data_IF_247992183475
#
_entry.id   IF_247992183475
#
_cell.length_a   1.000
_cell.length_b   1.000
_cell.length_c   1.000
_cell.angle_alpha   90.00
_cell.angle_beta   90.00
_cell.angle_gamma   90.00
#
_symmetry.space_group_name_H-M   'P 1'
#
loop_
_entity.id
_entity.type
_entity.pdbx_description
1 polymer ?
#
# COMPACT_ATOMS: atom_id res chain seq x y z
N UNK A 1 -62.04 6.98 34.52
CA UNK A 1 -61.44 6.69 33.10
C UNK A 1 -59.76 7.21 32.86
N UNK A 2 -58.95 7.09 32.94
CA UNK A 2 -58.07 8.01 32.88
C UNK A 2 -56.99 6.77 32.60
N UNK A 3 -56.03 6.93 30.68
CA UNK A 3 -55.39 6.15 30.69
C UNK A 3 -54.03 6.92 30.50
N UNK A 4 -52.96 6.12 30.73
CA UNK A 4 -51.56 7.19 30.47
C UNK A 4 -51.20 6.52 29.42
N UNK A 5 -50.81 7.57 28.42
CA UNK A 5 -49.77 7.70 27.19
C UNK A 5 -48.63 7.73 27.58
N UNK A 6 -47.68 6.36 27.38
CA UNK A 6 -46.65 5.90 27.54
C UNK A 6 -45.50 6.19 25.97
N UNK A 7 -44.95 8.02 26.30
CA UNK A 7 -44.12 7.92 25.70
C UNK A 7 -42.50 7.56 25.41
N UNK A 8 -42.45 6.40 24.08
CA UNK A 8 -41.13 5.64 24.19
C UNK A 8 -40.42 6.45 23.13
N UNK A 9 -39.04 6.73 23.93
CA UNK A 9 -37.97 7.61 23.51
C UNK A 9 -37.11 6.61 23.03
N UNK A 10 -37.27 6.72 21.70
CA UNK A 10 -36.15 6.07 20.80
C UNK A 10 -34.44 6.78 21.01
N UNK A 11 -33.88 6.53 22.03
CA UNK A 11 -32.76 6.62 22.34
C UNK A 11 -31.82 6.16 21.01
N UNK A 12 -31.60 6.82 19.62
CA UNK A 12 -30.65 6.30 18.96
C UNK A 12 -29.00 6.71 19.80
N UNK A 13 -28.57 5.34 19.79
CA UNK A 13 -27.39 5.07 20.40
C UNK A 13 -26.49 5.60 18.64
N UNK A 14 -25.65 6.45 18.27
CA UNK A 14 -24.90 6.37 17.87
C UNK A 14 -23.27 5.64 17.88
N UNK A 15 -23.60 4.85 17.50
CA UNK A 15 -21.81 4.07 17.35
C UNK A 15 -21.48 5.04 16.66
N UNK A 16 -20.44 5.81 17.88
CA UNK A 16 -19.14 6.27 17.46
C UNK A 16 -18.26 5.26 16.74
N UNK A 17 -18.23 5.24 15.95
CA UNK A 17 -16.99 3.98 15.08
C UNK A 17 -15.50 4.92 15.18
N UNK A 18 -15.12 4.22 16.75
CA UNK A 18 -13.79 4.69 16.43
C UNK A 18 -12.48 4.37 15.86
N UNK A 19 -12.03 5.61 15.14
CA UNK A 19 -11.05 5.69 14.25
C UNK A 19 -10.07 4.16 15.11
N UNK A 20 -9.50 3.49 13.83
CA UNK A 20 -8.27 2.25 13.44
C UNK A 20 -7.08 3.57 14.11
N UNK A 21 -6.97 4.06 15.27
CA UNK A 21 -5.87 4.32 14.87
C UNK A 21 -4.53 3.30 15.30
N UNK A 22 -3.09 3.77 14.15
CA UNK A 22 -2.02 2.64 14.60
C UNK A 22 -1.56 2.73 15.70
N UNK A 23 -1.32 1.52 16.21
CA UNK A 23 -0.75 0.98 17.89
C UNK A 23 0.82 1.84 17.80
N UNK A 24 0.64 1.83 19.28
CA UNK A 24 1.79 2.12 19.80
C UNK A 24 2.96 0.74 20.12
N UNK A 25 4.24 1.12 19.97
CA UNK A 25 5.06 0.05 20.19
C UNK A 25 5.77 0.64 20.98
N UNK A 26 6.43 -0.50 22.36
CA UNK A 26 7.41 0.15 23.40
C UNK A 26 8.40 0.60 22.70
N UNK A 27 9.43 1.42 23.05
CA UNK A 27 10.39 1.60 22.42
C UNK A 27 10.17 1.96 21.24
N UNK A 28 9.33 2.77 20.35
CA UNK A 28 8.95 3.67 19.37
C UNK A 28 8.12 5.26 19.39
N UNK A 29 8.88 5.63 18.63
CA UNK A 29 8.03 7.16 18.34
C UNK A 29 7.23 6.51 16.87
N UNK A 30 6.20 7.35 17.46
CA UNK A 30 5.36 7.00 15.95
C UNK A 30 5.25 8.52 14.99
N UNK A 31 5.99 8.91 14.44
CA UNK A 31 6.69 9.90 13.82
C UNK A 31 5.52 10.80 12.50
N UNK A 32 4.66 10.03 12.01
CA UNK A 32 3.84 10.28 11.21
C UNK A 32 2.87 9.26 10.91
N UNK A 33 1.63 9.79 10.68
CA UNK A 33 0.60 8.50 10.51
C UNK A 33 -0.57 9.17 9.22
N UNK A 34 -1.44 8.33 8.40
CA UNK A 34 -2.48 8.49 8.29
C UNK A 34 -3.29 7.81 8.33
N UNK A 35 -5.21 8.21 9.03
CA UNK A 35 -5.80 6.98 9.36
C UNK A 35 -6.98 7.69 8.44
N UNK A 36 -7.20 8.72 7.97
CA UNK A 36 -8.12 8.45 6.17
C UNK A 36 -9.34 8.93 6.68
N UNK A 37 -9.41 9.96 8.06
CA UNK A 37 -10.47 10.44 8.81
C UNK A 37 -10.83 11.81 7.74
N UNK A 38 -12.87 11.73 7.61
CA UNK A 38 -13.24 12.77 7.22
C UNK A 38 -14.35 12.06 6.38
N UNK A 39 -15.37 12.90 5.52
CA UNK A 39 -16.66 12.44 5.46
C UNK A 39 -16.43 11.47 3.99
N UNK A 40 -17.91 10.74 4.06
CA UNK A 40 -17.96 9.50 3.04
C UNK A 40 -17.55 10.32 1.52
N UNK A 41 -17.28 9.44 0.60
CA UNK A 41 -16.92 10.26 -0.49
C UNK A 41 -16.61 11.28 -0.91
N UNK A 42 -15.22 11.85 0.05
CA UNK A 42 -14.23 12.67 -0.10
C UNK A 42 -13.31 12.31 -0.35
N UNK A 43 -11.92 13.50 -0.97
CA UNK A 43 -10.59 12.24 -0.88
C UNK A 43 -10.07 12.74 -0.07
N UNK A 44 -9.37 12.17 0.14
CA UNK A 44 -7.92 12.12 1.22
C UNK A 44 -7.39 13.70 1.15
N UNK A 45 -7.00 14.77 2.05
CA UNK A 45 -5.97 15.83 1.93
C UNK A 45 -5.16 15.93 1.10
N UNK A 46 -5.04 16.85 0.46
CA UNK A 46 -4.19 17.05 -1.17
C UNK A 46 -3.03 17.61 -0.05
N UNK A 47 -3.24 18.28 0.92
CA UNK A 47 -1.55 18.66 1.59
C UNK A 47 -0.65 17.12 1.90
N UNK A 48 -1.05 15.92 1.83
CA UNK A 48 -0.90 15.05 2.48
C UNK A 48 -0.62 14.28 1.25
N UNK A 49 -1.41 13.96 0.35
CA UNK A 49 -1.55 13.06 -1.18
C UNK A 49 -1.40 13.54 -2.55
N UNK A 50 -0.87 13.35 -3.13
CA UNK A 50 -1.19 13.27 -4.59
C UNK A 50 -1.84 12.52 -5.47
N UNK A 51 -2.45 12.69 -5.82
CA UNK A 51 -3.86 11.96 -6.34
C UNK A 51 -3.41 11.92 -7.96
N UNK A 52 -3.24 10.79 -8.23
CA UNK A 52 -2.05 10.25 -9.76
C UNK A 52 -3.51 10.25 -10.53
N UNK A 53 -3.14 10.85 -11.75
CA UNK A 53 -3.79 11.15 -12.86
C UNK A 53 -2.97 10.45 -14.26
N UNK A 54 -2.87 9.66 -14.78
CA UNK A 54 -2.52 9.04 -15.42
C UNK A 54 -3.11 7.94 -16.53
N UNK A 55 -3.24 8.10 -17.86
CA UNK A 55 -3.57 7.20 -18.56
C UNK A 55 -2.63 5.97 -19.24
N UNK A 56 -1.52 6.66 -19.58
CA UNK A 56 -0.41 5.21 -20.04
C UNK A 56 0.36 5.18 -18.23
N UNK A 57 0.31 3.60 -18.47
CA UNK A 57 1.17 3.26 -17.29
C UNK A 57 2.48 2.40 -17.79
N UNK A 58 2.96 1.86 -16.24
CA UNK A 58 4.25 1.16 -16.63
C UNK A 58 3.65 -0.31 -16.96
N UNK A 59 4.26 -1.26 -16.86
CA UNK A 59 4.04 -2.80 -16.72
C UNK A 59 3.28 -3.19 -17.62
N UNK A 60 2.70 -2.86 -19.29
CA UNK A 60 1.40 -2.45 -19.55
C UNK A 60 0.24 -2.93 -18.68
N UNK A 61 -0.27 -2.15 -17.47
CA UNK A 61 -1.18 -2.14 -17.12
C UNK A 61 -2.35 -1.04 -17.70
N UNK A 62 -3.32 -1.64 -17.79
CA UNK A 62 -4.67 -1.29 -18.80
C UNK A 62 -5.32 -0.04 -18.18
N UNK A 63 -5.73 0.60 -16.80
CA UNK A 63 -6.34 1.24 -16.18
C UNK A 63 -6.14 2.79 -16.48
N UNK A 64 -6.82 3.68 -16.59
CA UNK A 64 -6.17 4.90 -16.50
C UNK A 64 -6.66 5.22 -14.74
N UNK A 65 -5.76 5.96 -13.95
CA UNK A 65 -5.71 6.55 -13.17
C UNK A 65 -6.11 8.09 -12.96
N UNK A 66 -7.34 7.91 -12.27
CA UNK A 66 -8.07 9.24 -12.37
C UNK A 66 -8.69 9.54 -11.35
N UNK A 67 -8.57 11.02 -11.20
CA UNK A 67 -9.21 11.87 -9.55
C UNK A 67 -10.77 11.73 -10.06
N UNK A 68 -11.52 10.36 -9.54
CA UNK A 68 -12.57 10.76 -9.00
C UNK A 68 -12.81 9.68 -8.06
N UNK A 69 -14.01 10.20 -7.28
CA UNK A 69 -14.11 9.56 -5.81
C UNK A 69 -15.19 8.09 -6.12
N UNK A 70 -15.45 7.72 -7.37
CA UNK A 70 -16.14 6.51 -7.67
C UNK A 70 -14.79 5.37 -7.51
N UNK A 71 -13.84 5.96 -8.08
CA UNK A 71 -12.27 4.96 -7.53
C UNK A 71 -11.55 5.10 -6.55
N UNK A 72 -11.33 6.23 -6.15
CA UNK A 72 -10.89 6.42 -4.87
C UNK A 72 -11.73 7.89 -3.89
N UNK A 73 -11.79 7.32 -2.34
CA UNK A 73 -12.65 8.12 -1.66
C UNK A 73 -12.49 7.91 -0.45
N UNK A 74 -12.74 8.53 0.51
CA UNK A 74 -12.62 8.36 2.15
C UNK A 74 -14.16 7.47 2.32
N UNK A 75 -13.96 6.71 3.41
CA UNK A 75 -15.39 5.92 3.77
C UNK A 75 -16.55 6.33 4.92
N UNK A 76 -16.09 7.81 5.25
CA UNK A 76 -16.55 8.23 6.24
C UNK A 76 -17.02 7.50 7.64
N UNK A 77 -15.71 6.29 7.65
CA UNK A 77 -15.36 5.67 8.44
C UNK A 77 -13.53 5.25 8.88
N UNK A 78 -13.42 6.56 8.45
CA UNK A 78 -12.12 6.28 8.83
C UNK A 78 -11.23 5.07 8.35
N UNK A 79 -11.28 5.33 6.92
CA UNK A 79 -10.75 4.51 5.93
C UNK A 79 -10.66 4.92 4.34
N UNK A 80 -9.36 4.44 3.35
CA UNK A 80 -9.68 5.06 2.52
C UNK A 80 -9.91 3.62 1.62
N UNK A 81 -10.95 4.13 0.51
CA UNK A 81 -10.62 2.72 -0.36
C UNK A 81 -10.24 3.29 -2.14
N UNK A 82 -10.16 1.91 -2.53
CA UNK A 82 -9.18 2.25 -4.20
C UNK A 82 -10.10 1.15 -4.72
N UNK A 83 -10.72 1.44 -6.00
CA UNK A 83 -11.77 0.48 -6.84
C UNK A 83 -11.54 0.70 -7.91
N UNK A 84 -10.97 -0.31 -8.57
CA UNK A 84 -10.95 -0.46 -9.65
C UNK A 84 -12.80 -0.72 -10.73
N UNK A 85 -12.61 0.53 -11.76
CA UNK A 85 -14.05 0.61 -12.22
C UNK A 85 -13.63 0.02 -13.94
N UNK A 86 -15.11 -0.14 -14.29
CA UNK A 86 -15.29 -0.91 -16.08
C UNK A 86 -16.26 0.29 -16.15
N UNK A 87 -15.95 0.63 -17.93
CA UNK A 87 -16.86 1.32 -18.53
C UNK A 87 -17.72 0.38 -19.53
N UNK A 88 -18.65 -0.27 -19.37
CA UNK A 88 -19.20 -1.09 -20.31
C UNK A 88 -19.62 -0.34 -22.21
N UNK A 89 -19.50 1.31 -21.59
CA UNK A 89 -19.77 2.46 -22.67
C UNK A 89 -18.52 1.83 -23.33
N UNK A 90 -17.22 2.52 -22.78
CA UNK A 90 -16.37 2.39 -23.66
C UNK A 90 -15.08 1.45 -23.29
N UNK A 91 -15.55 0.62 -23.27
CA UNK A 91 -14.78 -0.31 -22.81
C UNK A 91 -12.97 -0.63 -21.56
N UNK A 92 -13.04 0.36 -20.91
CA UNK A 92 -11.45 0.98 -20.04
C UNK A 92 -12.12 0.76 -19.20
N UNK A 93 -11.21 0.79 -18.58
CA UNK A 93 -10.85 0.47 -17.05
C UNK A 93 -10.20 1.86 -16.70
N UNK A 94 -10.81 2.26 -14.91
CA UNK A 94 -10.01 3.30 -14.02
C UNK A 94 -10.04 2.60 -12.75
N UNK A 95 -8.98 3.00 -12.55
CA UNK A 95 -8.76 3.09 -11.06
C UNK A 95 -8.00 4.25 -10.15
N UNK A 96 -7.67 4.27 -8.65
CA UNK A 96 -6.88 5.02 -8.20
C UNK A 96 -5.67 5.01 -8.00
N UNK A 97 -4.88 5.62 -7.69
CA UNK A 97 -3.34 5.83 -7.50
C UNK A 97 -3.38 6.95 -6.01
N UNK A 98 -2.32 6.55 -5.55
CA UNK A 98 -2.09 8.13 -4.12
C UNK A 98 -0.84 7.86 -3.82
N UNK A 99 0.45 8.94 -3.79
CA UNK A 99 1.31 9.21 -3.38
C UNK A 99 1.86 10.20 -2.66
N UNK A 100 1.97 9.81 -1.19
CA UNK A 100 2.12 10.61 -0.16
C UNK A 100 3.07 11.82 -0.96
N UNK A 101 2.70 13.35 -0.53
CA UNK A 101 3.91 14.26 -0.62
C UNK A 101 5.12 14.50 0.87
N UNK A 102 4.84 13.16 1.90
CA UNK A 102 4.90 13.10 3.26
C UNK A 102 6.17 12.24 2.28
N UNK A 103 7.68 12.23 3.08
CA UNK A 103 8.94 11.48 2.44
C UNK A 103 9.70 10.69 3.99
N UNK A 104 10.05 9.76 4.16
CA UNK A 104 10.61 9.26 4.79
C UNK A 104 11.71 8.67 4.87
N UNK A 105 13.46 8.58 5.47
CA UNK A 105 14.12 8.36 5.25
C UNK A 105 14.52 7.48 6.91
N UNK A 106 15.14 5.90 6.37
CA UNK A 106 15.63 5.21 7.54
C UNK A 106 15.93 6.24 8.48
N UNK A 107 16.52 5.73 9.68
CA UNK A 107 17.52 6.80 10.22
C UNK A 107 18.92 6.00 10.85
N UNK A 108 19.95 6.34 10.75
CA UNK A 108 21.03 5.41 10.92
C UNK A 108 21.05 5.57 12.64
N UNK A 109 21.59 4.51 13.35
CA UNK A 109 21.79 4.04 14.79
C UNK A 109 19.88 3.31 15.15
N UNK A 110 19.63 3.55 14.46
CA UNK A 110 17.89 3.15 14.35
C UNK A 110 17.20 2.01 13.66
N UNK A 111 16.03 1.58 14.05
CA UNK A 111 15.31 0.68 13.60
C UNK A 111 13.97 1.82 12.86
N UNK A 112 13.18 1.30 11.57
CA UNK A 112 12.73 2.05 10.85
C UNK A 112 11.22 1.43 10.73
N UNK A 113 10.37 1.26 10.84
CA UNK A 113 9.02 0.44 10.31
C UNK A 113 7.70 1.45 9.49
N UNK A 114 7.52 0.91 8.62
CA UNK A 114 6.56 1.67 8.06
C UNK A 114 5.42 0.25 7.55
N UNK A 115 4.28 0.82 7.83
CA UNK A 115 3.53 -0.31 8.37
C UNK A 115 1.74 0.50 7.62
N UNK A 116 1.07 -0.73 6.89
CA UNK A 116 -0.56 -0.40 7.24
C UNK A 116 -1.08 -1.39 6.88
N UNK A 117 -2.70 -1.31 8.00
CA UNK A 117 -3.36 -2.08 8.23
C UNK A 117 -4.34 -1.82 6.80
N UNK A 118 -4.89 -2.81 6.22
CA UNK A 118 -5.42 -2.58 4.58
C UNK A 118 -6.01 -3.88 4.43
N UNK A 119 -7.33 -4.15 4.03
CA UNK A 119 -7.79 -5.36 3.52
C UNK A 119 -7.77 -5.85 1.75
N UNK A 120 -8.24 -6.75 0.80
CA UNK A 120 -8.68 -6.54 -0.09
C UNK A 120 -10.12 -7.25 -0.35
N UNK A 121 -10.43 -6.87 -1.26
CA UNK A 121 -11.86 -6.63 -1.88
C UNK A 121 -12.33 -8.86 -1.65
N UNK A 122 -13.62 -8.94 -1.38
CA UNK A 122 -13.92 -9.94 -0.74
C UNK A 122 -14.06 -11.04 -2.17
N UNK A 123 -14.32 -10.77 -3.42
CA UNK A 123 -14.86 -11.43 -4.33
C UNK A 123 -14.02 -12.71 -4.58
N UNK A 124 -14.59 -13.70 -5.53
CA UNK A 124 -13.69 -15.15 -5.35
C UNK A 124 -12.39 -14.59 -6.30
N UNK A 125 -11.54 -15.54 -6.28
CA UNK A 125 -10.02 -15.13 -7.25
C UNK A 125 -11.02 -15.13 -8.82
N UNK A 126 -11.50 -15.93 -8.98
CA UNK A 126 -12.11 -15.66 -10.62
C UNK A 126 -12.62 -14.85 -10.94
N UNK A 127 -12.94 -13.46 -10.44
CA UNK A 127 -13.51 -12.58 -10.31
C UNK A 127 -12.69 -11.42 -10.36
N UNK A 128 -11.21 -11.53 -10.25
CA UNK A 128 -9.93 -11.19 -9.85
C UNK A 128 -8.97 -10.98 -11.14
N UNK A 129 -8.80 -11.81 -11.98
CA UNK A 129 -8.32 -11.60 -12.69
C UNK A 129 -7.84 -10.46 -13.23
N UNK A 130 -6.67 -9.83 -13.74
CA UNK A 130 -5.98 -8.63 -14.12
C UNK A 130 -6.12 -8.01 -13.01
N UNK A 131 -6.41 -8.00 -11.64
CA UNK A 131 -6.70 -7.02 -10.58
C UNK A 131 -5.26 -7.10 -9.56
N UNK A 132 -4.36 -5.89 -9.51
CA UNK A 132 -3.15 -6.49 -8.92
C UNK A 132 -3.36 -4.96 -7.65
N UNK A 133 -3.51 -4.73 -6.06
CA UNK A 133 -3.51 -4.04 -5.93
C UNK A 133 -2.05 -3.98 -4.64
N UNK A 134 -1.55 -2.32 -4.73
CA UNK A 134 -0.02 -2.66 -4.11
C UNK A 134 -0.18 -1.79 -3.18
N UNK A 135 1.01 -1.87 -1.95
CA UNK A 135 1.30 -1.21 -0.55
C UNK A 135 2.64 -0.95 -0.69
N UNK A 136 3.27 0.37 -1.18
CA UNK A 136 4.67 -0.35 -1.60
C UNK A 136 5.41 1.30 -1.34
N UNK A 137 7.02 1.76 -1.39
CA UNK A 137 7.82 2.53 -1.54
C UNK A 137 8.18 2.97 -2.49
N UNK A 138 8.51 3.92 -2.74
CA UNK A 138 9.20 4.66 -3.86
C UNK A 138 10.39 5.86 -3.60
N UNK A 139 11.51 5.12 -4.13
CA UNK A 139 12.33 6.49 -3.60
C UNK A 139 12.27 8.00 -4.18
N UNK A 140 12.33 9.18 -3.76
CA UNK A 140 12.02 10.45 -4.14
C UNK A 140 12.87 10.50 -4.93
N UNK A 141 14.08 10.42 -5.16
CA UNK A 141 14.48 10.45 -6.37
C UNK A 141 14.29 10.33 -7.54
N UNK A 142 13.22 9.79 -7.79
CA UNK A 142 12.79 9.46 -9.17
C UNK A 142 11.73 10.82 -9.46
N UNK A 143 11.37 11.47 -8.52
CA UNK A 143 10.27 12.53 -8.78
C UNK A 143 11.75 13.93 -9.19
N UNK A 144 13.06 13.63 -8.58
CA UNK A 144 14.23 14.18 -9.42
C UNK A 144 15.00 14.25 -10.27
N UNK A 145 14.67 12.83 -11.16
CA UNK A 145 14.76 12.56 -12.51
C UNK A 145 16.19 11.07 -11.98
N UNK A 146 15.94 10.50 -11.36
CA UNK A 146 16.69 9.00 -11.06
C UNK A 146 15.71 8.05 -11.49
N UNK A 147 16.01 7.52 -12.59
CA UNK A 147 14.95 6.59 -13.09
C UNK A 147 14.91 5.03 -12.38
N UNK A 148 13.39 4.39 -12.70
CA UNK A 148 13.97 3.38 -11.90
C UNK A 148 14.35 2.44 -12.75
N UNK A 149 14.99 1.29 -12.21
CA UNK A 149 15.13 0.85 -10.83
C UNK A 149 16.07 1.73 -9.97
N UNK A 150 17.05 2.33 -10.36
CA UNK A 150 18.05 3.02 -9.96
C UNK A 150 17.75 3.94 -8.75
N UNK A 151 16.39 4.38 -8.41
CA UNK A 151 16.06 5.49 -7.48
C UNK A 151 15.37 4.27 -6.25
N UNK A 152 15.23 3.28 -6.13
CA UNK A 152 15.07 2.12 -5.22
C UNK A 152 13.34 2.02 -4.54
N UNK A 153 13.39 1.07 -4.79
CA UNK A 153 11.39 0.68 -4.29
C UNK A 153 11.66 -0.53 -3.61
N UNK A 154 10.88 -0.15 -2.51
CA UNK A 154 10.12 -1.54 -1.60
C UNK A 154 8.39 -1.97 -1.64
N UNK A 155 8.02 -2.83 -2.14
CA UNK A 155 7.21 -3.28 -2.11
C UNK A 155 6.47 -4.14 -0.44
N UNK A 156 5.94 -3.37 0.07
CA UNK A 156 5.36 -3.88 1.59
C UNK A 156 4.16 -5.17 1.24
N UNK A 157 3.58 -4.76 0.07
CA UNK A 157 2.95 -5.72 -0.24
C UNK A 157 2.09 -5.53 -1.52
N UNK A 158 2.03 -6.81 -2.19
CA UNK A 158 1.42 -6.73 -3.78
C UNK A 158 0.42 -8.34 -3.50
N UNK A 159 -0.68 -7.97 -4.54
CA UNK A 159 -1.36 -9.25 -4.50
C UNK A 159 -2.08 -8.97 -6.08
N UNK A 160 -1.83 -10.22 -6.67
CA UNK A 160 -2.76 -10.49 -8.13
C UNK A 160 -3.46 -11.56 -8.19
N UNK A 161 -4.49 -10.89 -9.36
CA UNK A 161 -5.46 -12.46 -9.40
C UNK A 161 -6.25 -13.03 -8.58
N UNK A 162 -6.02 -12.48 -7.03
CA UNK A 162 -7.21 -12.85 -6.21
C UNK A 162 -6.79 -14.11 -5.92
N UNK A 163 -5.20 -14.04 -5.70
CA UNK A 163 -4.30 -14.86 -5.15
C UNK A 163 -4.29 -15.29 -3.62
N UNK A 164 -4.37 -16.20 -2.78
CA UNK A 164 -4.17 -15.94 -1.43
C UNK A 164 -2.83 -16.47 -0.73
N UNK A 165 -1.77 -15.08 -1.75
CA UNK A 165 -1.03 -15.10 -1.58
C UNK A 165 -0.26 -13.77 -1.72
N UNK A 166 0.46 -13.46 -0.69
CA UNK A 166 0.89 -11.41 -0.72
C UNK A 166 2.39 -11.68 -1.13
N UNK A 167 2.70 -11.00 -1.72
CA UNK A 167 4.18 -10.51 -2.16
C UNK A 167 4.76 -9.76 -1.72
N UNK A 168 6.07 -10.02 -1.72
CA UNK A 168 7.14 -8.20 -1.01
C UNK A 168 8.54 -8.42 -1.48
N UNK A 169 8.97 -7.49 -2.01
CA UNK A 169 10.34 -7.42 -3.17
C UNK A 169 11.12 -6.25 -2.56
N UNK A 170 12.09 -5.96 -3.35
CA UNK A 170 13.06 -4.67 -3.37
C UNK A 170 13.47 -4.48 -5.13
N UNK A 171 13.42 -3.36 -5.43
CA UNK A 171 13.99 -3.20 -7.48
C UNK A 171 14.52 -2.28 -6.69
N UNK A 172 16.31 -2.37 -7.31
CA UNK A 172 16.93 -1.89 -7.60
C UNK A 172 18.32 -1.39 -8.71
N UNK A 173 19.42 -0.76 -8.58
CA UNK A 173 20.48 -1.08 -9.39
C UNK A 173 20.11 -0.66 -10.69
N UNK A 174 19.67 -1.62 -11.64
CA UNK A 174 19.00 -1.80 -13.28
C UNK A 174 18.23 -2.62 -13.66
N UNK A 175 17.32 -2.70 -14.80
CA UNK A 175 16.83 -3.35 -15.84
C UNK A 175 17.20 -3.26 -17.09
N UNK A 176 16.94 -4.53 -17.78
CA UNK A 176 16.86 -5.90 -16.91
C UNK A 176 17.99 -6.36 -16.03
N UNK A 177 17.74 -7.08 -15.50
CA UNK A 177 18.61 -8.10 -14.62
C UNK A 177 19.34 -6.92 -13.30
N UNK A 178 20.94 -6.75 -13.43
CA UNK A 178 21.09 -6.36 -11.83
C UNK A 178 21.11 -6.87 -11.01
N UNK A 179 21.37 -6.52 -9.51
CA UNK A 179 21.78 -6.64 -8.65
C UNK A 179 20.22 -7.24 -7.86
N UNK A 180 19.42 -6.55 -8.63
CA UNK A 180 18.03 -7.32 -7.39
C UNK A 180 17.12 -8.09 -8.80
N UNK A 181 18.15 -8.30 -10.20
CA UNK A 181 17.38 -9.44 -11.06
C UNK A 181 16.27 -9.04 -11.40
N UNK A 182 15.87 -7.73 -12.25
CA UNK A 182 14.91 -7.03 -12.86
C UNK A 182 14.37 -7.73 -14.12
N UNK A 183 13.20 -7.81 -13.62
CA UNK A 183 12.23 -7.16 -13.76
C UNK A 183 11.71 -7.73 -12.38
N UNK A 184 12.01 -8.90 -11.54
CA UNK A 184 11.49 -9.98 -10.24
C UNK A 184 12.30 -9.46 -9.56
N UNK A 185 12.65 -7.98 -8.81
CA UNK A 185 13.37 -8.47 -7.52
C UNK A 185 13.87 -9.09 -6.44
N UNK A 186 14.56 -8.52 -5.54
CA UNK A 186 14.43 -9.77 -4.57
C UNK A 186 13.17 -9.98 -4.35
N UNK A 187 12.20 -10.89 -4.74
CA UNK A 187 11.33 -11.43 -3.62
C UNK A 187 11.33 -12.72 -3.25
N UNK A 188 10.40 -12.24 -1.86
CA UNK A 188 9.61 -13.42 -1.40
C UNK A 188 7.87 -13.43 -1.25
N UNK A 189 7.11 -14.54 -0.55
CA UNK A 189 5.58 -14.29 -0.45
C UNK A 189 4.98 -15.15 0.73
N UNK A 190 4.05 -14.78 0.90
CA UNK A 190 3.58 -15.49 2.22
C UNK A 190 2.08 -15.73 1.86
N UNK A 191 1.61 -17.06 2.68
CA UNK A 191 0.36 -17.11 2.25
C UNK A 191 -0.82 -15.84 3.25
N UNK A 192 -2.06 -15.68 2.37
CA UNK A 192 -2.78 -14.36 2.86
C UNK A 192 -4.56 -15.21 3.18
N UNK A 193 -4.61 -15.90 4.25
CA UNK A 193 -5.29 -16.61 5.35
C UNK A 193 -6.90 -15.78 4.49
N UNK A 194 -7.05 -14.90 4.81
CA UNK A 194 -8.24 -14.54 4.48
C UNK A 194 -8.51 -12.85 3.78
N UNK A 195 -9.28 -12.08 3.37
CA UNK A 195 -9.82 -10.96 2.79
C UNK A 195 -9.70 -10.11 4.09
N UNK A 196 -10.00 -10.25 5.14
CA UNK A 196 -9.57 -8.98 6.18
C UNK A 196 -8.72 -8.51 6.63
N UNK A 197 -8.82 -6.87 7.16
CA UNK A 197 -7.17 -6.25 7.77
C UNK A 197 -6.32 -7.35 8.23
N UNK A 198 -5.42 -7.05 7.37
CA UNK A 198 -4.16 -7.25 7.37
C UNK A 198 -3.15 -6.39 8.21
N UNK A 199 -2.37 -6.75 8.98
CA UNK A 199 -0.87 -5.61 9.10
C UNK A 199 0.17 -5.92 8.19
N UNK A 200 0.33 -4.93 6.69
CA UNK A 200 1.52 -5.63 6.27
C UNK A 200 2.47 -4.36 6.70
N UNK A 201 4.06 -4.72 6.93
CA UNK A 201 4.86 -3.64 7.34
C UNK A 201 6.39 -4.24 6.80
N UNK A 202 7.04 -2.98 6.74
CA UNK A 202 9.09 -3.35 6.72
C UNK A 202 9.22 -2.39 7.62
N UNK A 203 10.64 -3.69 8.29
CA UNK A 203 11.30 -3.12 9.29
C UNK A 203 12.88 -2.67 8.47
N UNK A 204 13.61 -1.39 8.86
CA UNK A 204 14.79 -1.00 8.01
C UNK A 204 15.20 -1.28 9.46
N UNK A 205 16.19 -2.22 9.42
CA UNK A 205 17.55 -2.36 10.64
C UNK A 205 18.58 -1.85 10.02
N UNK A 206 18.81 -0.44 10.16
CA UNK A 206 20.52 0.26 10.18
C UNK A 206 20.97 1.28 11.86
N UNK A 207 20.86 0.04 12.56
CA UNK A 207 21.37 0.55 14.06
C UNK A 207 23.08 0.23 13.65
N UNK A 208 23.30 -0.30 12.92
CA UNK A 208 25.38 -0.84 12.35
C UNK A 208 25.06 0.06 11.41
N UNK A 209 26.31 1.22 11.55
CA UNK A 209 26.80 1.69 10.71
C UNK A 209 27.81 0.81 9.63
N UNK A 210 28.04 -0.29 9.94
CA UNK A 210 28.10 -1.02 8.88
C UNK A 210 27.29 -1.52 8.08
N UNK A 211 27.00 -1.30 6.44
CA UNK A 211 26.08 -1.46 5.90
C UNK A 211 25.54 -2.77 5.79
N UNK A 212 26.70 -3.23 5.53
CA UNK A 212 26.75 -5.33 5.35
C UNK A 212 25.68 -6.23 6.47
N UNK A 213 25.76 -5.15 7.73
CA UNK A 213 24.96 -5.78 8.86
C UNK A 213 23.50 -5.11 8.81
N UNK A 214 23.15 -4.45 7.59
CA UNK A 214 21.87 -3.56 8.13
C UNK A 214 21.02 -4.48 7.33
N UNK A 215 19.71 -4.25 7.38
CA UNK A 215 19.03 -5.28 6.36
C UNK A 215 17.04 -4.47 6.66
N UNK A 216 16.30 -4.95 5.69
CA UNK A 216 15.08 -4.80 5.51
C UNK A 216 14.48 -6.23 5.77
N UNK A 217 13.22 -5.70 6.47
CA UNK A 217 12.44 -7.32 6.54
C UNK A 217 11.18 -6.90 6.56
N UNK A 218 10.29 -8.03 5.91
CA UNK A 218 8.62 -7.55 5.48
C UNK A 218 8.18 -8.42 6.67
N UNK A 219 6.92 -8.20 7.35
CA UNK A 219 6.09 -8.77 8.16
C UNK A 219 5.04 -8.93 7.52
N UNK A 220 3.76 -9.99 8.28
CA UNK A 220 2.12 -9.94 8.14
C UNK A 220 1.81 -10.58 9.21
N UNK A 221 1.20 -9.34 9.72
CA UNK A 221 0.66 -9.53 11.21
C UNK A 221 1.40 -9.57 12.31
N UNK A 222 2.85 -9.48 12.36
CA UNK A 222 3.64 -9.11 13.32
C UNK A 222 4.85 -10.40 12.57
N UNK A 223 4.71 -11.51 11.82
CA UNK A 223 5.56 -12.71 11.69
C UNK A 223 5.86 -12.37 10.16
N UNK A 224 7.63 -12.57 10.09
CA UNK A 224 8.19 -12.91 9.21
C UNK A 224 8.55 -13.20 7.98
N UNK A 225 8.27 -12.90 7.14
CA UNK A 225 7.71 -13.54 5.57
C UNK A 225 9.33 -13.36 4.60
N UNK A 226 10.17 -11.92 4.68
CA UNK A 226 11.03 -11.87 4.06
C UNK A 226 12.01 -10.69 4.71
N UNK A 227 13.25 -11.21 4.03
CA UNK A 227 14.55 -10.34 4.61
C UNK A 227 15.56 -10.45 3.54
N UNK A 228 15.91 -8.84 3.22
CA UNK A 228 16.70 -8.67 2.37
C UNK A 228 17.89 -7.89 3.35
N UNK A 229 19.34 -8.36 3.11
CA UNK A 229 20.53 -7.24 3.59
C UNK A 229 21.48 -6.64 3.18
N UNK A 230 22.07 -5.62 3.35
CA UNK A 230 23.18 -5.33 2.80
C UNK A 230 24.29 -6.04 2.03
N UNK A 231 24.27 -7.39 3.45
CA UNK A 231 25.46 -8.46 2.55
C UNK A 231 25.13 -9.13 1.40
N UNK A 232 23.49 -8.91 1.28
CA UNK A 232 23.45 -9.77 0.22
C UNK A 232 23.39 -8.92 -1.22
N UNK A 233 22.88 -7.59 -1.68
CA UNK A 233 23.26 -6.48 -2.10
C UNK A 233 24.72 -6.54 -2.83
N UNK A 234 25.29 -5.89 -1.23
CA UNK A 234 27.00 -6.27 -1.34
C UNK A 234 27.42 -4.83 -2.42
N UNK A 235 26.71 -4.23 -2.20
CA UNK A 235 26.91 -2.69 -3.22
C UNK A 235 26.83 -1.45 -2.46
N UNK A 236 27.47 -0.44 -2.13
CA UNK A 236 27.65 0.66 -1.27
C UNK A 236 26.11 1.81 -1.70
N UNK A 237 26.10 1.72 -2.57
CA UNK A 237 25.22 2.87 -3.67
C UNK A 237 23.80 2.24 -3.80
N UNK A 238 24.10 0.79 -4.41
CA UNK A 238 22.32 0.40 -4.22
C UNK A 238 21.39 0.11 -2.69
N UNK A 239 22.18 -0.07 -2.12
CA UNK A 239 21.85 -0.52 -0.70
C UNK A 239 21.56 1.07 0.06
N UNK A 240 22.31 1.97 -0.65
CA UNK A 240 21.82 3.72 -0.10
C UNK A 240 20.33 3.91 -0.73
N UNK A 241 20.26 3.41 -2.06
CA UNK A 241 19.26 3.54 -2.93
C UNK A 241 17.60 3.17 -1.88
N UNK A 242 18.09 2.16 -1.43
CA UNK A 242 17.04 1.60 -0.66
C UNK A 242 16.50 1.73 0.67
N UNK A 243 17.71 2.22 1.41
CA UNK A 243 17.43 2.80 3.21
C UNK A 243 17.79 3.72 3.59
N UNK A 244 19.08 4.42 2.90
CA UNK A 244 19.32 5.57 3.09
C UNK A 244 19.22 7.00 2.57
N UNK A 245 18.26 6.73 1.35
CA UNK A 245 17.29 8.10 0.76
C UNK A 245 16.04 7.94 1.14
N UNK A 246 15.68 9.29 1.10
CA UNK A 246 13.81 9.30 1.21
C UNK A 246 13.06 8.66 -0.16
N UNK A 247 12.12 8.34 0.77
CA UNK A 247 11.14 7.21 0.23
C UNK A 247 9.64 8.04 0.83
N UNK A 248 8.67 8.08 -0.32
CA UNK A 248 7.26 8.48 -0.03
C UNK A 248 6.17 7.44 -0.40
N UNK A 249 5.30 7.03 0.33
CA UNK A 249 4.45 6.04 0.73
C UNK A 249 3.47 5.95 -1.15
N UNK A 250 3.01 5.12 -1.67
CA UNK A 250 1.92 4.52 -2.75
C UNK A 250 1.03 3.36 -2.65
N UNK A 251 0.21 3.59 -2.57
CA UNK A 251 -1.10 2.94 -3.08
C UNK A 251 -1.83 3.06 -3.83
N UNK A 252 -1.87 1.65 -4.64
CA UNK A 252 -2.58 1.67 -5.97
C UNK A 252 -3.60 0.56 -5.82
N UNK A 253 -4.46 0.36 -6.72
CA UNK A 253 -5.15 -0.98 -7.42
C UNK A 253 -4.53 -0.94 -9.00
N UNK A 254 -3.89 -1.55 -10.24
CA UNK A 254 -3.44 -1.58 -10.66
C UNK A 254 -4.60 -2.44 -11.64
N UNK A 255 -5.21 -2.73 -12.87
CA UNK A 255 -5.74 -3.13 -13.66
C UNK A 255 -5.01 -3.99 -15.20
N UNK A 256 -4.89 -5.46 -15.26
CA UNK A 256 -3.98 -5.98 -15.74
C UNK A 256 -2.74 -5.74 -16.07
N UNK A 257 -1.47 -5.73 -17.09
CA UNK A 257 0.01 -6.09 -16.56
C UNK A 257 0.56 -7.12 -17.19
N UNK A 258 1.96 -7.38 -17.47
CA UNK A 258 2.94 -7.86 -17.50
C UNK A 258 2.60 -9.17 -16.75
N UNK A 259 2.51 -8.98 -15.54
CA UNK A 259 2.45 -10.08 -14.29
C UNK A 259 1.05 -10.70 -14.09
N UNK A 260 -0.06 -9.84 -13.71
CA UNK A 260 -0.88 -10.57 -13.43
C UNK A 260 -2.15 -10.85 -14.84
N UNK A 261 -1.46 -10.43 -15.90
CA UNK A 261 -2.22 -10.60 -17.26
C UNK A 261 -3.43 -10.05 -17.37
N UNK A 262 -4.16 -9.92 -18.48
CA UNK A 262 -5.13 -8.82 -18.77
C UNK A 262 -6.74 -9.27 -18.29
N UNK A 263 -7.59 -8.48 -17.58
CA UNK A 263 -8.48 -8.90 -17.35
C UNK A 263 -9.26 -10.15 -18.14
N UNK A 264 -10.40 -10.86 -17.85
CA UNK A 264 -11.20 -11.50 -18.73
C UNK A 264 -12.62 -11.10 -18.32
N UNK A 265 -13.48 -11.63 -18.60
CA UNK A 265 -15.04 -11.48 -18.67
C UNK A 265 -15.43 -11.58 -17.45
N UNK A 266 -14.73 -12.52 -16.26
CA UNK A 266 -14.99 -13.14 -15.19
C UNK A 266 -14.89 -11.85 -14.12
N UNK A 267 -14.14 -11.25 -14.69
CA UNK A 267 -13.34 -10.13 -14.22
C UNK A 267 -14.68 -8.73 -13.62
N UNK A 268 -14.46 -8.81 -12.53
CA UNK A 268 -15.40 -7.46 -11.80
C UNK A 268 -14.80 -6.40 -11.46
N UNK A 269 -15.80 -4.99 -11.78
CA UNK A 269 -15.22 -4.22 -11.02
C UNK A 269 -15.67 -3.68 -9.43
N UNK A 270 -15.65 -2.14 -9.24
CA UNK A 270 -16.30 -2.26 -7.79
C UNK A 270 -15.43 -3.22 -6.34
N UNK A 271 -16.16 -2.72 -5.63
CA UNK A 271 -15.91 -2.56 -3.94
C UNK A 271 -15.17 -4.71 -4.02
N UNK A 272 -16.04 -4.96 -4.12
CA UNK A 272 -15.15 -6.66 -4.57
C UNK A 272 -13.86 -6.78 -4.69
N UNK A 273 -13.50 -5.61 -5.42
CA UNK A 273 -11.97 -6.03 -6.08
C UNK A 273 -11.10 -4.77 -5.65
N UNK A 274 -11.62 -3.72 -4.62
CA UNK A 274 -10.88 -2.80 -3.97
C UNK A 274 -9.57 -3.40 -3.15
N UNK A 275 -8.99 -2.23 -2.82
CA UNK A 275 -8.04 -2.41 -1.88
C UNK A 275 -9.03 -0.92 -0.61
N UNK A 276 -8.86 -1.73 0.49
CA UNK A 276 -9.36 -1.08 1.44
C UNK A 276 -8.20 -0.31 2.52
N UNK A 277 -7.97 1.06 2.84
CA UNK A 277 -7.29 1.15 4.32
C UNK A 277 -7.33 1.85 5.21
N UNK A 278 -6.92 1.02 6.13
CA UNK A 278 -7.53 1.82 7.90
C UNK A 278 -6.23 2.73 7.81
N UNK A 279 -5.03 2.40 7.66
CA UNK A 279 -4.27 3.50 7.89
C UNK A 279 -2.95 3.39 7.55
N UNK A 280 -1.59 4.06 7.68
CA UNK A 280 -0.47 4.03 7.32
C UNK A 280 0.40 4.73 8.84
N UNK A 281 1.51 4.03 8.92
CA UNK A 281 2.26 4.76 9.50
C UNK A 281 3.93 4.58 9.97
N UNK A 282 4.82 5.51 10.21
CA UNK A 282 5.64 5.15 10.12
C UNK A 282 6.52 6.12 11.42
N UNK A 283 7.21 4.64 12.21
CA UNK A 283 7.77 4.84 13.47
C UNK A 283 9.47 4.60 13.09
N UNK A 284 9.83 5.38 14.23
CA UNK A 284 11.62 5.30 14.40
C UNK A 284 11.48 5.03 15.80
N UNK A 285 12.35 3.92 16.50
CA UNK A 285 12.93 3.14 17.27
C UNK A 285 13.59 4.48 18.44
N UNK A 286 13.30 4.24 19.61
CA UNK A 286 13.70 5.57 20.50
C UNK A 286 15.27 5.66 21.04
#
# INVERSE_FOLDING_TARGET
>A
MFSPWILTVFTCLFAIAAAVTPPAYSGYTLVWQQGFEGQANTFPSTSTWNIIERVKNYNNEIQAYVKSTSVLRQTGKNTLQLIPQFSSKTKKWTSGRIESTYTLTPKLGKITRVESSLRLGGNSARSKQGIWPAFWLLGDAIRNGVEWPACGEVDIMENVNGQKIGYGAVHCDKAPGGICNEPNGIASNVQLPDSKYHVWRVQFDRRSSNLRSQSITWYLDGRVFHRVTGAQVNNTKVWKSLCHSPMFVIFNVAVGGDWPGVPNSSTKDGIGNHMEVEYVAHYVSN
#
